data_IF_895141404966
#
_entry.id   IF_895141404966
#
_cell.length_a   1.000
_cell.length_b   1.000
_cell.length_c   1.000
_cell.angle_alpha   90.00
_cell.angle_beta   90.00
_cell.angle_gamma   90.00
#
_symmetry.space_group_name_H-M   'P 1'
#
loop_
_entity.id
_entity.type
_entity.pdbx_description
1 polymer ?
#
# COMPACT_ATOMS: atom_id res chain seq x y z
N UNK A 1 12.91 -17.71 1.47
CA UNK A 1 12.24 -18.04 3.28
C UNK A 1 13.33 -17.17 3.55
N UNK A 2 13.39 -16.07 4.43
CA UNK A 2 14.30 -15.42 4.83
C UNK A 2 14.38 -15.72 5.73
N UNK A 3 15.57 -16.28 6.36
CA UNK A 3 15.83 -17.48 7.22
C UNK A 3 17.28 -16.25 8.36
N UNK A 4 16.91 -15.36 7.98
CA UNK A 4 17.19 -14.35 9.21
C UNK A 4 16.09 -13.61 10.16
N UNK A 5 17.00 -14.18 11.62
CA UNK A 5 16.27 -13.66 12.95
C UNK A 5 16.17 -12.18 12.72
N UNK A 6 17.02 -11.47 12.23
CA UNK A 6 16.74 -9.76 11.90
C UNK A 6 15.66 -9.65 11.31
N UNK A 7 15.31 -10.20 9.92
CA UNK A 7 14.20 -9.82 9.26
C UNK A 7 13.05 -9.82 10.09
N UNK A 8 12.79 -11.50 11.32
CA UNK A 8 11.39 -11.87 11.66
C UNK A 8 11.60 -10.63 12.70
N UNK A 9 12.42 -10.14 13.77
CA UNK A 9 12.36 -8.62 14.32
C UNK A 9 11.72 -7.83 13.59
N UNK A 10 12.07 -7.59 12.54
CA UNK A 10 11.53 -6.14 11.90
C UNK A 10 10.00 -6.22 11.63
N UNK A 11 9.75 -7.60 10.96
CA UNK A 11 8.40 -8.03 11.01
C UNK A 11 7.95 -8.28 12.12
N UNK A 12 7.86 -8.42 13.05
CA UNK A 12 7.30 -8.56 14.37
C UNK A 12 7.10 -6.99 14.82
N UNK A 13 8.17 -6.51 14.71
CA UNK A 13 7.86 -4.65 15.21
C UNK A 13 7.29 -4.19 14.58
N UNK A 14 7.11 -4.36 13.00
CA UNK A 14 6.15 -3.25 12.23
C UNK A 14 4.80 -3.74 12.18
N UNK A 15 4.57 -5.26 13.02
CA UNK A 15 3.13 -5.78 13.03
C UNK A 15 2.56 -5.58 14.00
N UNK A 16 3.67 -5.11 15.15
CA UNK A 16 3.16 -4.79 16.63
C UNK A 16 2.33 -3.49 16.74
N UNK A 17 3.55 -2.53 15.67
CA UNK A 17 3.13 -1.22 15.47
C UNK A 17 1.45 -1.53 14.55
N UNK A 18 1.57 -1.63 13.28
CA UNK A 18 0.34 -1.93 13.39
C UNK A 18 -0.62 -2.62 13.40
N UNK A 19 -0.94 -3.57 14.31
CA UNK A 19 -1.43 -4.30 15.37
C UNK A 19 -2.38 -3.04 16.37
N UNK A 20 -1.39 -2.56 16.94
CA UNK A 20 -1.99 -1.34 17.97
C UNK A 20 -2.94 -0.17 17.02
N UNK A 21 -2.47 0.12 15.54
CA UNK A 21 -2.61 1.59 15.37
C UNK A 21 -4.12 0.98 14.51
N UNK A 22 -4.45 -0.26 14.11
CA UNK A 22 -5.82 -0.45 13.76
C UNK A 22 -6.87 0.11 13.93
N UNK A 23 -7.04 0.19 15.97
CA UNK A 23 -8.48 0.62 16.18
C UNK A 23 -8.38 1.95 15.93
N UNK A 24 -7.65 2.68 15.70
CA UNK A 24 -7.32 4.23 16.20
C UNK A 24 -7.94 4.39 14.42
N UNK A 25 -7.09 3.71 13.41
CA UNK A 25 -7.68 4.22 12.60
C UNK A 25 -8.70 4.02 12.21
N UNK A 26 -9.56 2.90 12.50
CA UNK A 26 -11.09 2.18 12.35
C UNK A 26 -11.80 3.34 12.96
N UNK A 27 -11.67 3.44 13.89
CA UNK A 27 -13.09 5.03 14.77
C UNK A 27 -12.14 6.29 14.48
N UNK A 28 -11.17 6.62 13.71
CA UNK A 28 -10.58 8.18 13.66
C UNK A 28 -11.46 8.50 12.37
N UNK A 29 -11.19 9.93 12.24
CA UNK A 29 -11.48 10.49 11.36
C UNK A 29 -11.34 10.52 10.01
N UNK A 30 -9.91 10.29 10.05
CA UNK A 30 -8.80 10.27 8.32
C UNK A 30 -9.52 9.31 7.73
N UNK A 31 -9.52 7.98 7.73
CA UNK A 31 -10.46 6.82 7.05
C UNK A 31 -12.06 6.98 6.66
N UNK A 32 -13.00 7.55 7.93
CA UNK A 32 -14.01 8.14 7.49
C UNK A 32 -14.64 6.71 7.20
N UNK A 33 -14.74 5.75 8.60
CA UNK A 33 -14.93 4.50 8.50
C UNK A 33 -16.68 4.50 7.79
N UNK A 34 -17.40 5.44 9.18
CA UNK A 34 -18.84 5.54 8.59
C UNK A 34 -19.05 5.99 7.47
N UNK A 35 -18.64 6.79 6.81
CA UNK A 35 -18.77 7.84 5.32
C UNK A 35 -18.70 6.33 4.82
N UNK A 36 -17.24 5.36 4.72
CA UNK A 36 -17.16 4.38 3.81
C UNK A 36 -18.71 3.31 3.63
N UNK A 37 -18.64 2.93 5.28
CA UNK A 37 -19.63 2.35 5.60
C UNK A 37 -21.32 2.46 4.74
N UNK A 38 -21.13 3.64 4.97
CA UNK A 38 -22.62 4.89 4.05
C UNK A 38 -22.49 4.55 2.78
N UNK A 39 -21.01 3.84 2.35
CA UNK A 39 -21.42 4.19 0.44
C UNK A 39 -20.11 5.16 -0.08
N UNK A 40 -19.25 5.24 0.49
CA UNK A 40 -18.41 6.74 -0.01
C UNK A 40 -17.32 5.44 -0.64
N UNK A 41 -16.74 5.91 -1.94
CA UNK A 41 -15.54 5.27 -2.41
C UNK A 41 -14.38 6.23 -1.70
N UNK A 42 -13.22 4.84 -1.51
CA UNK A 42 -11.94 5.24 -1.41
C UNK A 42 -10.94 5.22 -2.28
N UNK A 43 -11.42 4.59 -3.43
CA UNK A 43 -10.21 4.79 -4.93
C UNK A 43 -10.45 5.93 -5.76
N UNK A 44 -8.91 5.97 -5.50
CA UNK A 44 -9.16 7.45 -6.49
C UNK A 44 -9.33 7.28 -7.79
N UNK A 45 -9.57 8.23 -8.78
CA UNK A 45 -10.27 8.76 -10.18
C UNK A 45 -8.79 7.68 -11.01
N UNK A 46 -7.98 8.22 -10.52
CA UNK A 46 -6.55 7.84 -11.18
C UNK A 46 -6.39 5.85 -11.17
N UNK A 47 -6.66 5.62 -10.46
CA UNK A 47 -6.42 4.18 -9.51
C UNK A 47 -7.64 3.58 -11.25
N UNK A 48 -8.64 4.19 -10.41
CA UNK A 48 -9.97 3.31 -11.41
C UNK A 48 -9.73 3.41 -13.08
N UNK A 49 -9.35 4.92 -13.68
CA UNK A 49 -8.64 4.37 -14.77
C UNK A 49 -7.54 3.91 -15.36
N UNK A 50 -6.64 3.58 -14.76
CA UNK A 50 -5.44 2.80 -14.64
C UNK A 50 -5.86 1.68 -14.68
N UNK A 51 -6.60 1.15 -13.60
CA UNK A 51 -6.83 -0.66 -13.27
C UNK A 51 -8.14 -0.88 -14.46
N UNK A 52 -9.09 0.39 -14.73
CA UNK A 52 -10.06 -0.06 -15.47
C UNK A 52 -11.25 -1.25 -15.08
N UNK A 53 -12.03 -1.60 -16.31
CA UNK A 53 -13.28 -2.47 -16.00
C UNK A 53 -12.66 -3.68 -15.16
N UNK A 54 -13.22 -4.25 -13.97
CA UNK A 54 -12.62 -5.15 -12.50
C UNK A 54 -14.21 -6.47 -13.11
N UNK A 55 -15.28 -5.79 -13.39
CA UNK A 55 -16.17 -6.77 -13.55
C UNK A 55 -16.28 -8.26 -13.93
N UNK A 56 -16.08 -9.13 -12.77
CA UNK A 56 -16.44 -10.56 -12.80
C UNK A 56 -15.21 -11.02 -12.77
N UNK A 57 -13.86 -9.97 -12.60
CA UNK A 57 -12.75 -10.01 -12.74
C UNK A 57 -12.32 -10.78 -11.07
N UNK A 58 -11.01 -11.51 -10.63
CA UNK A 58 -10.40 -12.24 -9.40
C UNK A 58 -9.26 -10.93 -9.37
N UNK A 59 -9.56 -10.75 -8.26
CA UNK A 59 -8.37 -9.31 -7.70
C UNK A 59 -7.89 -9.94 -6.26
N UNK A 60 -6.88 -9.67 -6.65
CA UNK A 60 -6.10 -9.90 -4.52
C UNK A 60 -5.98 -8.37 -4.61
N UNK A 61 -5.92 -8.00 -2.97
CA UNK A 61 -4.98 -6.37 -2.40
C UNK A 61 -4.31 -7.26 -1.81
N UNK A 62 -2.70 -6.82 -2.07
CA UNK A 62 -1.42 -7.42 -1.02
C UNK A 62 -1.90 -6.46 0.04
N UNK A 63 -1.23 -6.36 1.41
CA UNK A 63 -1.41 -5.53 2.61
C UNK A 63 -2.53 -4.41 2.36
N UNK A 64 -3.79 -5.40 2.83
CA UNK A 64 -4.88 -4.33 2.36
C UNK A 64 -5.18 -3.72 3.50
N UNK A 65 -4.74 -3.67 4.39
CA UNK A 65 -5.01 -2.84 5.77
C UNK A 65 -6.24 -3.63 6.44
N UNK A 66 -7.20 -2.91 6.73
CA UNK A 66 -8.49 -2.87 6.95
C UNK A 66 -9.65 -2.96 5.64
N UNK A 67 -9.18 -3.24 4.23
CA UNK A 67 -10.05 -3.56 3.30
C UNK A 67 -11.00 -2.18 2.73
N UNK A 68 -10.86 -1.15 3.20
CA UNK A 68 -11.29 -0.30 2.54
C UNK A 68 -11.51 -0.34 0.88
N UNK A 69 -10.17 -0.33 0.57
CA UNK A 69 -10.22 -0.50 -1.11
C UNK A 69 -10.15 -1.57 -1.54
N UNK A 70 -10.29 -2.67 -0.72
CA UNK A 70 -10.44 -4.11 -1.59
C UNK A 70 -11.81 -3.89 -1.43
N UNK A 71 -12.95 -3.71 -0.63
CA UNK A 71 -14.30 -3.47 -0.57
C UNK A 71 -14.85 -2.70 -1.55
N UNK A 72 -14.21 -1.55 -2.15
CA UNK A 72 -14.75 -0.62 -2.59
C UNK A 72 -14.25 -1.11 -4.61
N UNK A 73 -13.26 -1.94 -4.71
CA UNK A 73 -12.78 -2.74 -5.82
C UNK A 73 -13.90 -4.06 -5.59
N UNK A 74 -14.69 -4.49 -4.76
CA UNK A 74 -15.63 -5.49 -4.60
C UNK A 74 -17.07 -4.41 -5.08
N UNK A 75 -17.52 -3.49 -4.55
CA UNK A 75 -18.72 -2.69 -5.22
C UNK A 75 -18.77 -2.44 -6.40
N UNK A 76 -17.02 -2.16 -7.12
CA UNK A 76 -17.28 -2.19 -8.73
C UNK A 76 -17.17 -3.54 -9.47
N UNK A 77 -17.21 -4.57 -8.45
CA UNK A 77 -17.92 -6.05 -9.55
C UNK A 77 -16.75 -6.92 -9.46
N UNK A 78 -15.45 -6.24 -8.68
CA UNK A 78 -14.64 -7.61 -8.81
C UNK A 78 -15.27 -8.68 -7.53
N UNK A 79 -14.71 -9.95 -7.87
CA UNK A 79 -14.20 -11.10 -6.68
C UNK A 79 -13.06 -11.23 -5.59
N UNK A 80 -12.66 -10.30 -4.75
CA UNK A 80 -11.71 -9.80 -4.27
C UNK A 80 -11.02 -10.71 -3.09
N UNK A 81 -10.18 -10.99 -2.47
CA UNK A 81 -9.69 -11.34 -1.69
C UNK A 81 -8.08 -9.88 -1.00
N UNK A 82 -8.48 -9.83 -0.11
CA UNK A 82 -7.85 -9.12 0.64
C UNK A 82 -6.91 -10.19 1.51
N UNK A 83 -5.26 -9.87 1.68
CA UNK A 83 -4.04 -10.06 2.53
C UNK A 83 -3.33 -9.00 3.21
N UNK A 84 -3.52 -9.12 4.62
CA UNK A 84 -2.77 -8.41 5.44
C UNK A 84 -2.37 -9.29 6.62
N UNK A 85 -0.76 -8.39 7.13
CA UNK A 85 0.19 -9.40 8.16
C UNK A 85 -0.61 -9.21 9.42
N UNK A 86 -1.80 -8.10 9.78
CA UNK A 86 -2.51 -7.86 10.55
C UNK A 86 -3.59 -8.11 11.19
N UNK A 87 -3.76 -9.13 12.50
CA UNK A 87 -5.18 -9.94 12.46
C UNK A 87 -6.20 -8.99 12.91
N UNK A 88 -5.72 -7.61 13.84
CA UNK A 88 -6.94 -6.92 13.84
C UNK A 88 -7.31 -6.12 12.66
N UNK A 89 -6.84 -6.21 11.53
CA UNK A 89 -6.71 -5.28 10.62
C UNK A 89 -7.57 -6.22 9.62
N UNK A 90 -7.39 -7.44 9.52
CA UNK A 90 -8.23 -8.20 8.72
C UNK A 90 -9.44 -8.87 9.36
N UNK A 91 -9.86 -8.92 10.87
CA UNK A 91 -11.10 -8.88 11.23
C UNK A 91 -11.67 -7.73 11.27
N UNK A 92 -11.30 -6.18 11.28
CA UNK A 92 -11.79 -5.20 11.01
C UNK A 92 -12.10 -5.12 9.77
N UNK A 93 -11.28 -5.96 8.47
CA UNK A 93 -12.12 -5.51 7.49
C UNK A 93 -13.56 -6.62 6.95
N UNK A 94 -13.21 -7.68 7.38
CA UNK A 94 -14.46 -9.02 7.64
C UNK A 94 -15.99 -8.16 8.16
N UNK A 95 -15.47 -7.68 9.20
CA UNK A 95 -16.68 -6.72 10.05
C UNK A 95 -17.34 -6.05 9.04
N UNK A 96 -16.46 -4.86 8.42
CA UNK A 96 -16.93 -4.36 7.36
C UNK A 96 -17.47 -4.90 6.09
N UNK A 97 -16.87 -6.18 5.78
CA UNK A 97 -17.80 -6.58 4.69
C UNK A 97 -19.10 -7.20 4.84
N UNK A 98 -18.81 -7.59 6.40
CA UNK A 98 -20.71 -8.31 6.72
C UNK A 98 -21.68 -7.35 6.54
N UNK A 99 -21.05 -5.97 7.22
CA UNK A 99 -21.97 -5.05 7.58
C UNK A 99 -22.80 -4.23 5.89
N UNK A 100 -21.43 -3.94 5.37
CA UNK A 100 -22.20 -3.67 3.96
C UNK A 100 -22.64 -4.96 2.99
N UNK A 101 -22.54 -5.84 3.11
CA UNK A 101 -23.31 -6.92 2.73
C UNK A 101 -22.35 -7.73 1.24
N UNK A 102 -21.02 -7.34 1.43
CA UNK A 102 -20.00 -8.16 0.21
C UNK A 102 -19.65 -8.79 0.52
N UNK A 103 -19.55 -9.83 -0.42
CA UNK A 103 -18.85 -11.10 -0.77
C UNK A 103 -17.13 -11.00 -0.65
N UNK A 104 -15.94 -11.23 0.46
CA UNK A 104 -15.02 -10.87 -0.06
C UNK A 104 -14.54 -11.55 0.92
N UNK A 105 -13.18 -12.05 0.36
CA UNK A 105 -11.89 -13.19 1.22
C UNK A 105 -11.10 -12.42 1.55
N UNK A 106 -11.34 -12.60 3.15
CA UNK A 106 -9.63 -11.81 4.06
C UNK A 106 -8.63 -13.17 4.54
N UNK A 107 -7.03 -12.77 4.41
CA UNK A 107 -6.36 -13.53 4.89
C UNK A 107 -5.44 -12.93 6.03
N UNK A 108 -5.49 -13.51 6.83
CA UNK A 108 -3.81 -12.93 7.96
C UNK A 108 -2.72 -13.94 7.07
N UNK A 109 -1.80 -12.88 6.64
CA UNK A 109 -0.61 -13.79 6.17
C UNK A 109 0.62 -12.28 6.00
N UNK A 110 1.70 -12.71 6.38
CA UNK A 110 2.77 -11.94 5.42
C UNK A 110 2.96 -11.96 3.99
N UNK A 111 3.40 -11.25 3.21
CA UNK A 111 2.93 -10.66 1.58
C UNK A 111 4.02 -11.53 1.23
N UNK A 112 5.10 -12.06 1.81
CA UNK A 112 6.19 -13.17 1.08
C UNK A 112 5.67 -14.51 1.28
N UNK A 113 4.69 -14.80 1.81
CA UNK A 113 3.74 -16.55 1.82
C UNK A 113 2.76 -16.40 1.46
N UNK A 114 2.10 -15.13 0.67
CA UNK A 114 0.96 -14.84 0.29
C UNK A 114 0.57 -16.21 -0.79
N UNK A 115 1.31 -16.69 -1.41
CA UNK A 115 1.33 -17.74 -2.59
C UNK A 115 0.38 -19.13 -1.51
N UNK A 116 1.22 -19.35 -1.06
CA UNK A 116 1.22 -20.43 0.03
C UNK A 116 0.04 -19.95 0.66
N UNK A 117 -0.42 -19.29 1.28
CA UNK A 117 -1.48 -18.72 2.55
C UNK A 117 -3.10 -19.14 1.75
N UNK A 118 -2.64 -18.40 0.16
CA UNK A 118 -3.68 -18.25 -0.60
C UNK A 118 -4.20 -19.56 -1.43
N UNK A 119 -3.67 -20.46 -0.98
CA UNK A 119 -3.32 -21.68 -1.92
C UNK A 119 -3.35 -21.97 -3.17
N UNK A 120 -1.92 -21.24 -3.75
CA UNK A 120 -1.75 -21.17 -4.78
C UNK A 120 -2.59 -21.02 -5.60
N UNK A 121 -3.84 -19.87 -5.49
CA UNK A 121 -4.52 -19.24 -6.63
C UNK A 121 -4.18 -18.00 -7.42
N UNK A 122 -4.34 -18.44 -8.64
CA UNK A 122 -3.96 -17.20 -9.58
C UNK A 122 -5.14 -16.37 -9.83
N UNK A 123 -5.33 -14.64 -9.88
CA UNK A 123 -5.43 -13.52 -9.96
C UNK A 123 -5.76 -13.49 -11.27
N UNK A 124 -6.59 -12.54 -12.05
CA UNK A 124 -6.81 -11.33 -13.15
C UNK A 124 -5.85 -10.22 -12.67
N UNK A 125 -6.05 -9.81 -11.26
CA UNK A 125 -5.36 -8.68 -10.88
C UNK A 125 -4.86 -8.49 -9.53
N UNK A 126 -3.65 -7.77 -9.41
CA UNK A 126 -2.73 -8.16 -7.92
C UNK A 126 -2.67 -6.79 -7.76
N UNK A 127 -3.74 -6.25 -6.98
CA UNK A 127 -3.72 -4.56 -6.50
C UNK A 127 -2.62 -4.37 -5.03
N UNK A 128 -1.77 -3.09 -5.28
CA UNK A 128 -1.20 -2.76 -4.06
C UNK A 128 -1.15 -1.45 -4.04
N UNK A 129 -1.64 -1.15 -2.68
CA UNK A 129 -2.06 0.55 -2.48
C UNK A 129 -1.14 1.58 -1.77
N UNK A 130 -1.55 2.41 -1.76
CA UNK A 130 -0.31 3.56 -1.58
C UNK A 130 0.23 3.06 -0.09
N UNK A 131 1.73 3.26 0.13
CA UNK A 131 2.37 2.92 1.45
C UNK A 131 2.55 1.54 1.60
N UNK A 132 3.15 1.11 0.77
CA UNK A 132 2.85 -0.79 1.19
C UNK A 132 4.26 -1.43 0.78
N UNK A 133 5.07 -0.50 -0.57
CA UNK A 133 6.62 -1.25 -0.54
C UNK A 133 7.80 -0.92 0.87
N UNK A 134 7.06 0.45 1.22
CA UNK A 134 8.16 1.02 2.61
C UNK A 134 7.97 0.12 3.66
N UNK A 135 7.55 -1.14 3.57
CA UNK A 135 7.45 -2.15 4.50
C UNK A 135 8.35 -3.44 4.59
N UNK A 136 8.67 -3.30 3.50
CA UNK A 136 9.35 -4.56 2.63
C UNK A 136 10.87 -4.32 2.72
N UNK A 137 11.25 -5.32 3.30
CA UNK A 137 13.03 -5.35 3.13
C UNK A 137 13.30 -6.09 1.83
N UNK A 138 12.68 -6.68 1.19
CA UNK A 138 12.95 -7.40 -0.12
C UNK A 138 11.96 -7.09 -1.43
N UNK A 139 12.10 -6.50 -2.03
CA UNK A 139 11.32 -6.10 -3.22
C UNK A 139 11.13 -7.04 -4.37
N UNK A 140 12.38 -7.80 -4.72
CA UNK A 140 12.55 -9.40 -5.79
C UNK A 140 11.92 -10.47 -5.37
N UNK A 141 12.08 -10.31 -3.77
CA UNK A 141 10.86 -12.14 -3.55
C UNK A 141 9.71 -10.89 -3.16
N UNK A 142 9.07 -10.34 -2.95
CA UNK A 142 7.89 -9.54 -3.28
C UNK A 142 7.59 -9.68 -4.59
N UNK A 143 8.01 -9.38 -5.68
CA UNK A 143 7.92 -9.22 -6.96
C UNK A 143 7.99 -10.70 -7.77
N UNK A 144 8.56 -12.12 -7.06
CA UNK A 144 8.48 -12.79 -7.30
C UNK A 144 6.89 -13.70 -7.07
N UNK A 145 6.70 -12.88 -5.66
CA UNK A 145 4.90 -13.60 -4.98
C UNK A 145 3.87 -13.03 -5.76
N UNK A 146 4.04 -11.85 -6.38
CA UNK A 146 3.30 -10.89 -7.25
C UNK A 146 3.49 -11.77 -8.73
N UNK A 147 4.29 -12.32 -9.58
CA UNK A 147 3.97 -12.86 -10.61
C UNK A 147 3.67 -14.43 -10.25
N UNK A 148 4.12 -15.10 -9.13
CA UNK A 148 3.52 -16.38 -8.98
C UNK A 148 1.75 -16.04 -8.79
N UNK A 149 1.23 -15.01 -8.20
CA UNK A 149 -0.28 -15.08 -7.83
C UNK A 149 -0.89 -14.44 -9.25
N UNK A 150 -0.44 -13.72 -10.18
CA UNK A 150 -0.98 -13.67 -11.29
C UNK A 150 -1.07 -15.00 -12.10
N UNK A 151 -2.57 -14.76 -13.16
CA UNK A 151 -3.08 -15.48 -13.87
C UNK A 151 -1.74 -15.46 -15.55
N UNK A 152 -1.54 -16.27 -16.46
CA UNK A 152 -1.23 -15.68 -17.60
C UNK A 152 -2.25 -14.57 -18.38
N UNK A 153 -1.51 -13.00 -18.63
CA UNK A 153 -2.58 -12.17 -19.16
C UNK A 153 -2.50 -11.67 -18.29
N UNK A 154 -2.58 -11.99 -16.30
CA UNK A 154 -3.40 -10.95 -15.44
C UNK A 154 -2.17 -10.11 -15.36
N UNK A 155 -2.74 -8.47 -14.94
CA UNK A 155 -1.59 -7.82 -14.16
C UNK A 155 -1.50 -7.27 -12.94
N UNK A 156 -0.39 -6.76 -12.30
CA UNK A 156 -0.11 -5.92 -11.05
C UNK A 156 -0.41 -4.68 -11.86
N UNK A 157 -1.54 -3.94 -10.62
CA UNK A 157 -1.40 -2.76 -10.22
C UNK A 157 -0.71 -2.38 -9.07
N UNK A 158 0.29 -1.24 -9.21
CA UNK A 158 1.02 -0.71 -8.12
C UNK A 158 0.75 0.91 -7.99
N UNK A 159 0.62 1.66 -6.85
CA UNK A 159 0.52 3.09 -6.94
C UNK A 159 1.07 3.28 -4.98
N UNK A 160 1.98 3.85 -5.26
CA UNK A 160 2.71 4.02 -4.08
C UNK A 160 3.25 5.78 -3.64
N UNK A 161 3.54 6.12 -2.55
CA UNK A 161 4.58 7.48 -2.00
C UNK A 161 5.90 7.31 -3.08
N UNK A 162 6.01 8.55 -3.93
CA UNK A 162 7.20 8.57 -4.38
C UNK A 162 8.51 8.09 -3.67
N UNK A 163 9.35 7.58 -3.73
CA UNK A 163 10.94 7.64 -2.90
C UNK A 163 12.06 9.22 -2.58
N UNK A 164 11.56 9.64 -4.15
CA UNK A 164 12.30 11.05 -3.65
C UNK A 164 11.29 12.27 -2.51
N UNK A 165 10.33 11.73 -1.93
CA UNK A 165 9.51 12.31 -1.04
C UNK A 165 10.11 11.87 0.01
N UNK A 166 10.50 10.93 -0.21
CA UNK A 166 10.84 9.89 1.26
C UNK A 166 12.26 10.45 2.07
N UNK A 167 12.81 11.06 0.77
CA UNK A 167 14.73 11.01 1.04
C UNK A 167 14.85 12.94 1.40
N UNK A 168 13.42 13.35 1.88
CA UNK A 168 13.69 15.09 1.94
C UNK A 168 13.09 15.22 3.50
N UNK A 169 13.43 15.90 4.17
CA UNK A 169 13.34 16.61 5.26
C UNK A 169 11.84 16.64 5.54
N UNK A 170 10.92 16.57 6.84
CA UNK A 170 10.13 16.88 7.35
C UNK A 170 9.67 18.27 7.16
N UNK A 171 10.72 19.31 6.94
CA UNK A 171 9.79 20.95 7.03
C UNK A 171 10.45 21.95 5.90
N UNK A 172 11.61 20.93 4.76
CA UNK A 172 11.73 21.14 3.56
C UNK A 172 12.24 20.24 2.77
N UNK A 173 12.52 20.67 1.30
CA UNK A 173 13.10 19.86 0.15
C UNK A 173 14.58 19.33 0.38
N UNK A 174 15.34 19.68 1.75
CA UNK A 174 16.53 19.10 2.02
C UNK A 174 16.49 18.01 1.95
N UNK A 175 17.37 17.44 1.71
CA UNK A 175 17.60 15.92 1.38
C UNK A 175 18.25 15.29 2.67
N UNK A 176 17.92 14.38 2.88
CA UNK A 176 18.25 13.99 4.92
C UNK A 176 18.39 12.33 4.30
N UNK A 177 18.13 11.44 3.47
CA UNK A 177 18.31 10.42 3.88
C UNK A 177 18.94 10.08 2.46
N UNK A 178 19.43 8.55 1.87
CA UNK A 178 20.41 8.46 0.74
C UNK A 178 18.83 7.53 0.10
N UNK A 179 19.04 7.65 -1.43
CA UNK A 179 17.99 7.26 -2.21
C UNK A 179 18.49 5.77 -2.67
N UNK A 180 19.45 5.63 -2.24
CA UNK A 180 19.76 4.21 -2.54
C UNK A 180 20.25 3.27 -0.85
N UNK A 181 19.49 3.61 -0.31
CA UNK A 181 19.44 2.92 0.98
C UNK A 181 19.45 1.61 0.86
N UNK A 182 20.26 0.43 1.82
CA UNK A 182 20.25 -0.74 1.28
C UNK A 182 19.71 -1.18 2.64
N UNK A 183 19.67 -0.54 3.83
CA UNK A 183 19.28 -0.99 4.96
C UNK A 183 17.95 -0.15 5.22
N UNK A 184 17.40 -0.62 6.73
CA UNK A 184 16.19 0.28 6.78
C UNK A 184 16.09 1.28 7.61
N UNK A 185 15.71 2.19 7.93
CA UNK A 185 15.50 3.57 8.71
C UNK A 185 14.46 2.95 9.72
N UNK A 186 15.22 3.16 10.91
CA UNK A 186 14.68 3.09 12.26
C UNK A 186 13.74 4.03 12.73
N UNK A 187 12.43 4.25 12.86
CA UNK A 187 12.03 5.07 13.13
C UNK A 187 11.14 4.52 14.83
N UNK A 188 10.90 5.84 15.71
CA UNK A 188 10.58 5.87 16.80
C UNK A 188 9.73 7.21 17.18
N UNK A 189 8.00 6.61 17.21
CA UNK A 189 7.41 7.94 17.17
C UNK A 189 6.03 7.60 17.29
N UNK A 190 5.47 7.80 18.64
CA UNK A 190 4.13 7.66 18.79
C UNK A 190 3.18 8.44 18.21
N UNK A 191 1.79 8.14 18.36
CA UNK A 191 0.57 8.45 17.12
C UNK A 191 0.80 7.56 16.38
N UNK A 192 0.12 8.13 15.04
CA UNK A 192 -0.12 7.67 14.05
C UNK A 192 -0.57 8.70 13.07
N UNK A 193 0.13 8.94 11.50
CA UNK A 193 -0.11 9.94 10.84
C UNK A 193 -1.84 10.35 10.26
N UNK A 194 -2.64 8.72 11.26
CA UNK A 194 -4.01 9.11 10.54
C UNK A 194 -4.70 9.89 12.60
N UNK A 195 -3.69 10.04 13.73
CA UNK A 195 -3.95 10.77 14.98
C UNK A 195 -2.64 10.45 15.55
N UNK A 196 -2.23 11.92 15.20
CA UNK A 196 -0.71 12.19 15.90
C UNK A 196 -0.78 11.94 17.37
N UNK A 197 -1.53 12.61 17.82
CA UNK A 197 -2.28 13.02 19.27
C UNK A 197 -2.08 11.78 20.05
N UNK A 198 -3.11 10.23 19.12
CA UNK A 198 -2.77 9.20 19.31
C UNK A 198 -2.19 8.89 20.69
N UNK A 199 -1.72 8.07 21.55
CA UNK A 199 -1.27 7.50 22.89
C UNK A 199 -1.26 5.92 22.03
N UNK A 200 -0.03 5.72 21.76
CA UNK A 200 0.87 4.27 21.80
C UNK A 200 1.46 4.16 22.15
N UNK A 201 2.31 2.72 22.06
CA UNK A 201 3.13 2.23 22.67
C UNK A 201 4.49 1.61 21.90
N UNK A 202 3.41 0.86 20.80
CA UNK A 202 4.35 0.33 19.93
C UNK A 202 4.84 1.08 18.74
N UNK A 203 5.99 1.98 18.81
CA UNK A 203 6.32 3.31 18.68
C UNK A 203 7.60 3.08 17.70
N UNK A 204 8.59 1.61 17.78
CA UNK A 204 9.46 1.54 16.48
C UNK A 204 8.69 0.71 15.38
N UNK A 205 9.25 1.53 14.05
CA UNK A 205 9.20 0.73 12.86
C UNK A 205 10.42 0.93 12.40
N UNK A 206 10.62 -0.21 11.34
CA UNK A 206 11.44 -0.61 9.78
C UNK A 206 11.06 -0.23 9.04
N UNK A 207 11.29 0.96 7.69
CA UNK A 207 10.99 1.56 6.38
C UNK A 207 12.10 1.38 5.32
N UNK A 208 11.77 0.80 4.38
CA UNK A 208 12.82 0.58 3.43
C UNK A 208 12.39 1.94 2.00
N UNK A 209 13.05 2.73 1.82
CA UNK A 209 13.00 3.70 0.66
C UNK A 209 13.75 3.15 -0.45
N UNK A 210 12.43 2.08 -1.28
CA UNK A 210 13.02 1.66 -2.87
C UNK A 210 13.27 2.60 -3.53
N UNK A 211 14.52 2.16 -4.60
CA UNK A 211 14.72 3.43 -5.34
C UNK A 211 13.76 2.94 -6.58
N UNK A 212 13.15 3.84 -7.43
CA UNK A 212 12.82 3.38 -8.58
C UNK A 212 12.78 1.96 -9.54
N UNK A 213 14.61 2.13 -9.91
CA UNK A 213 15.18 1.48 -10.44
C UNK A 213 15.18 -0.10 -9.47
N UNK A 214 14.89 -0.12 -8.50
CA UNK A 214 15.17 -1.50 -7.63
C UNK A 214 13.55 -2.03 -7.97
N UNK A 215 12.68 -1.43 -7.79
CA UNK A 215 11.14 -1.66 -8.23
C UNK A 215 11.17 -1.78 -9.42
N UNK A 216 11.73 -1.55 -10.51
CA UNK A 216 11.34 -1.57 -11.90
C UNK A 216 12.19 -3.02 -12.32
N UNK A 217 13.41 -3.04 -11.67
CA UNK A 217 14.38 -4.09 -11.79
C UNK A 217 13.67 -5.86 -11.28
N UNK A 218 13.26 -5.52 -10.44
CA UNK A 218 12.36 -6.72 -9.60
C UNK A 218 11.56 -7.17 -10.29
N UNK A 219 10.53 -6.03 -10.74
CA UNK A 219 9.51 -6.47 -11.39
C UNK A 219 9.73 -7.31 -13.16
N UNK A 220 10.55 -6.80 -13.60
CA UNK A 220 11.36 -7.26 -14.75
C UNK A 220 12.07 -8.77 -14.54
N UNK A 221 12.66 -8.85 -13.61
CA UNK A 221 13.43 -10.01 -13.11
C UNK A 221 12.09 -10.88 -12.65
N UNK A 222 11.00 -10.67 -12.10
CA UNK A 222 10.05 -11.48 -12.04
C UNK A 222 8.97 -12.63 -13.09
N UNK A 223 9.12 -11.82 -14.55
CA UNK A 223 8.90 -12.22 -15.65
C UNK A 223 8.04 -11.19 -16.09
N UNK A 224 7.47 -9.80 -15.44
CA UNK A 224 6.47 -9.24 -15.64
C UNK A 224 6.89 -8.27 -16.96
N UNK A 225 6.17 -7.76 -17.76
CA UNK A 225 6.45 -6.48 -18.56
C UNK A 225 5.25 -5.19 -17.90
N UNK A 226 6.36 -4.37 -17.96
CA UNK A 226 5.49 -2.59 -17.61
C UNK A 226 5.22 -2.01 -18.66
N UNK A 227 3.96 -1.70 -18.65
CA UNK A 227 2.65 -1.58 -19.53
C UNK A 227 2.69 -0.26 -19.55
N UNK A 228 2.71 0.69 -18.16
CA UNK A 228 2.69 1.83 -17.92
C UNK A 228 3.51 2.35 -16.83
N UNK A 229 3.59 3.89 -16.70
CA UNK A 229 4.16 4.33 -15.45
C UNK A 229 3.76 5.48 -15.31
N UNK A 230 3.17 6.48 -14.31
CA UNK A 230 3.01 7.88 -14.13
C UNK A 230 3.59 8.03 -12.74
N UNK A 231 4.08 9.15 -12.73
CA UNK A 231 4.83 9.80 -11.96
C UNK A 231 3.63 11.52 -11.59
N UNK A 232 3.18 11.40 -10.15
CA UNK A 232 2.40 12.78 -9.38
C UNK A 232 2.89 13.43 -8.72
N UNK A 233 2.83 14.86 -8.94
CA UNK A 233 3.17 16.08 -8.49
C UNK A 233 2.78 16.33 -7.26
N UNK A 234 1.64 15.18 -6.37
CA UNK A 234 0.43 15.65 -5.36
C UNK A 234 0.28 14.38 -4.60
N UNK A 235 0.15 14.74 -3.43
CA UNK A 235 -0.14 13.28 -2.61
C UNK A 235 -1.62 13.63 -2.40
N UNK A 236 -2.08 12.25 -1.46
CA UNK A 236 -3.22 12.31 -1.10
C UNK A 236 -3.44 12.32 0.37
N UNK A 237 -2.54 13.07 1.01
CA UNK A 237 -2.18 13.20 2.42
C UNK A 237 -1.21 14.28 2.40
N UNK A 238 -1.32 15.10 3.39
CA UNK A 238 -0.40 16.31 3.96
C UNK A 238 1.10 15.79 4.62
N UNK A 239 2.17 15.35 3.51
CA UNK A 239 2.99 14.70 4.01
C UNK A 239 4.06 15.74 4.22
N UNK A 240 4.02 17.20 4.05
CA UNK A 240 4.66 17.82 4.69
C UNK A 240 3.37 19.32 5.00
N UNK A 241 4.24 20.08 6.31
CA UNK A 241 3.30 20.95 6.25
C UNK A 241 3.14 22.16 5.97
N UNK A 242 3.84 22.85 4.63
CA UNK A 242 3.72 23.41 3.56
C UNK A 242 3.08 23.44 2.63
N UNK A 243 2.45 21.74 1.98
CA UNK A 243 1.80 21.58 0.93
C UNK A 243 0.13 22.46 1.21
N UNK A 244 0.22 22.47 -0.11
CA UNK A 244 -1.55 23.29 -0.56
C UNK A 244 -2.26 22.58 -0.50
N UNK A 245 -3.31 22.42 0.24
CA UNK A 245 -4.45 21.27 -0.35
C UNK A 245 -5.39 21.99 -1.31
N UNK A 246 -5.59 21.16 -2.23
CA UNK A 246 -6.27 21.54 -3.74
C UNK A 246 -7.96 21.40 -3.69
N UNK A 247 -8.76 21.86 -4.41
CA UNK A 247 -10.20 21.42 -4.23
C UNK A 247 -10.42 20.66 -4.48
N UNK A 248 -9.77 19.73 -5.19
CA UNK A 248 -9.95 17.88 -5.92
C UNK A 248 -9.09 16.95 -4.75
N UNK A 249 -9.23 17.96 -3.20
CA UNK A 249 -9.03 16.97 -2.43
C UNK A 249 -6.84 16.55 -2.30
N UNK A 250 -6.38 16.85 -3.34
CA UNK A 250 -4.90 16.42 -3.48
C UNK A 250 -4.55 17.40 -2.83
N UNK A 251 -2.70 17.47 -2.30
CA UNK A 251 -1.61 17.97 -1.71
C UNK A 251 -0.53 18.21 -2.28
N UNK A 252 -0.48 19.81 -2.72
CA UNK A 252 0.60 19.94 -3.91
C UNK A 252 1.69 20.62 -3.55
N UNK A 253 2.79 20.79 -4.36
CA UNK A 253 3.61 22.02 -3.44
C UNK A 253 2.53 23.41 -3.90
N UNK A 254 3.45 24.27 -2.92
CA UNK A 254 2.72 26.11 -3.51
C UNK A 254 3.80 26.20 -4.68
N UNK A 255 2.98 26.85 -5.24
CA UNK A 255 3.91 27.45 -6.36
C UNK A 255 5.03 28.15 -6.82
N UNK A 256 5.24 28.68 -6.00
CA UNK A 256 6.73 29.85 -5.29
C UNK A 256 8.04 28.22 -4.79
N UNK A 257 6.94 27.78 -4.80
CA UNK A 257 8.37 26.34 -4.52
C UNK A 257 8.61 25.28 -5.84
N UNK A 258 9.43 24.37 -5.92
CA UNK A 258 10.27 23.39 -7.02
C UNK A 258 8.64 22.68 -7.42
N UNK A 259 8.46 21.95 -7.90
CA UNK A 259 7.76 20.83 -8.04
C UNK A 259 8.26 19.47 -7.78
N UNK A 260 8.16 18.78 -7.12
CA UNK A 260 8.79 17.23 -7.17
C UNK A 260 8.07 16.33 -7.04
N UNK A 261 8.36 14.81 -7.59
CA UNK A 261 7.32 13.99 -7.68
C UNK A 261 6.59 13.54 -6.01
N UNK A 262 5.52 13.43 -5.80
CA UNK A 262 5.22 12.98 -4.67
C UNK A 262 4.30 11.69 -4.17
N UNK A 263 4.07 11.13 -5.55
CA UNK A 263 3.48 9.76 -6.17
C UNK A 263 3.82 9.36 -7.15
N UNK A 264 3.59 7.70 -7.29
CA UNK A 264 3.48 7.08 -8.82
C UNK A 264 2.96 5.66 -8.96
N UNK A 265 2.28 5.51 -9.99
CA UNK A 265 1.57 4.08 -10.17
C UNK A 265 2.26 3.60 -11.30
N UNK A 266 2.37 2.16 -11.35
CA UNK A 266 2.65 1.76 -12.52
C UNK A 266 1.81 0.32 -12.59
N UNK A 267 1.28 -0.30 -14.02
CA UNK A 267 1.34 -1.28 -14.39
C UNK A 267 2.13 -2.31 -14.99
N UNK A 268 2.01 -3.63 -14.83
CA UNK A 268 2.72 -4.57 -14.95
C UNK A 268 2.15 -6.37 -15.69
N UNK A 269 2.41 -6.37 -16.95
CA UNK A 269 1.15 -7.16 -17.03
C UNK A 269 2.22 -8.93 -17.01
N UNK A 270 1.45 -10.17 -16.55
CA UNK A 270 2.05 -11.57 -16.91
C UNK A 270 2.33 -11.71 -18.52
N UNK A 271 3.03 -12.21 -19.33
CA UNK A 271 2.91 -12.69 -20.71
C UNK A 271 1.79 -13.83 -20.60
N UNK A 272 1.03 -13.84 -21.44
CA UNK A 272 0.22 -14.92 -21.75
C UNK A 272 1.40 -16.54 -21.81
#
# INVERSE_FOLDING_TARGET
MMQDDRAREWFETNRANWDERVPIHVTGRFYDQPGFLAGRDTLQPFERDEVGDVAGKTLVHLQCHFGQDTLSWARSGARVTGLDFSAPAIEAARAAAAQIGVDADFVVSNVYDAAEALGERQFDIVYVGIGSLIWLPDVEAWAKVVARLLRPGGFLYLSDGHPMAQILADESLTVEHSYFATEPTRWEEPGTYADLDAVTTHNVTYEWPHALSEVFSAILAAGLRIDCFAERDYALYPRWPFLDRRDDGTWRMPSDMPSVPLMYSLRASKPA
#
